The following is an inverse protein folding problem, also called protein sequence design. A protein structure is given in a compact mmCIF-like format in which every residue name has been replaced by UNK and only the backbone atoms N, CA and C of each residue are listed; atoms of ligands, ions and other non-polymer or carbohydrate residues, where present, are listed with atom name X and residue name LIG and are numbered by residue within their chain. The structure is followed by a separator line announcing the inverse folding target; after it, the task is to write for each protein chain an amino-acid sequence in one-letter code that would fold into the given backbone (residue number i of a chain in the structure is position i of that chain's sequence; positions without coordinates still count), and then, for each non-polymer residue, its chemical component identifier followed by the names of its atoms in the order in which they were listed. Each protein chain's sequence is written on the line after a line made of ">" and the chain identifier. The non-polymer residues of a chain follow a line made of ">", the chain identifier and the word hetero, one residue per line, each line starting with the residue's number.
data_IF_290887008416
#
_entry.id   IF_290887008416
#
_cell.length_a   1.000
_cell.length_b   1.000
_cell.length_c   1.000
_cell.angle_alpha   90.00
_cell.angle_beta   90.00
_cell.angle_gamma   90.00
#
_symmetry.space_group_name_H-M   'P 1'
#
loop_
_entity.id
_entity.type
_entity.pdbx_description
1 polymer ?
#
# COMPACT_ATOMS: atom_id res chain seq x y z
N UNK A 1 -4.57 -1.09 -5.92
CA UNK A 1 -3.33 -0.82 -5.23
C UNK A 1 -3.07 0.32 -4.32
N UNK A 2 -2.54 1.08 -5.19
CA UNK A 2 -2.03 2.70 -4.43
C UNK A 2 -3.56 2.85 -3.67
N UNK A 3 -4.85 3.27 -4.23
CA UNK A 3 -5.61 3.74 -3.52
C UNK A 3 -6.22 2.85 -2.26
N UNK A 4 -5.88 1.87 -2.19
CA UNK A 4 -6.15 1.27 -1.19
C UNK A 4 -5.59 1.56 -0.04
N UNK A 5 -4.09 1.69 -0.31
CA UNK A 5 -2.66 2.51 0.33
C UNK A 5 -3.12 3.72 1.14
N UNK A 6 -3.49 4.62 0.02
CA UNK A 6 -3.92 6.27 0.21
C UNK A 6 -5.08 6.39 1.44
N UNK A 7 -5.92 5.02 0.91
CA UNK A 7 -7.08 5.40 2.38
C UNK A 7 -7.20 4.51 3.53
N UNK A 8 -6.34 3.75 3.52
CA UNK A 8 -6.13 2.60 4.76
C UNK A 8 -5.09 3.35 5.62
N UNK A 9 -3.98 4.00 5.16
CA UNK A 9 -3.12 3.97 5.88
C UNK A 9 -3.07 5.88 5.59
N UNK A 10 -3.77 6.75 5.16
CA UNK A 10 -3.64 8.28 5.32
C UNK A 10 -2.72 8.74 4.52
N UNK A 11 -2.17 8.02 4.05
CA UNK A 11 -1.26 8.25 3.18
C UNK A 11 -1.83 9.53 1.53
N UNK A 12 -1.28 11.00 1.74
CA UNK A 12 -2.19 11.76 0.66
C UNK A 12 -1.04 11.18 -0.71
N UNK A 13 -1.59 11.81 -2.01
CA UNK A 13 -0.46 11.53 -2.98
C UNK A 13 0.64 12.76 -2.94
N UNK A 14 2.03 11.80 -2.68
CA UNK A 14 2.74 12.82 -2.18
C UNK A 14 4.33 12.22 -1.88
N UNK A 15 3.37 12.01 -0.12
CA UNK A 15 4.13 11.42 0.56
C UNK A 15 4.73 10.01 0.62
N UNK A 16 3.72 9.40 0.00
CA UNK A 16 4.36 7.98 -0.54
C UNK A 16 5.88 8.24 -1.39
N UNK A 17 5.96 9.51 -2.36
CA UNK A 17 7.37 9.21 -2.79
C UNK A 17 7.97 9.68 -2.18
N UNK A 18 8.12 10.70 -0.84
CA UNK A 18 8.89 11.23 -0.20
C UNK A 18 9.79 10.21 1.10
N UNK A 19 9.02 9.29 1.50
CA UNK A 19 9.30 7.51 1.67
C UNK A 19 10.56 7.50 1.17
N UNK A 20 11.20 6.82 2.55
CA UNK A 20 12.59 6.16 1.98
C UNK A 20 12.37 5.06 0.79
N UNK A 21 13.29 3.96 0.03
CA UNK A 21 13.12 3.13 -0.57
C UNK A 21 12.49 1.89 -0.08
N UNK A 22 13.23 1.65 1.15
CA UNK A 22 12.89 0.48 2.00
C UNK A 22 11.01 0.43 2.40
N UNK A 23 10.84 1.64 2.95
CA UNK A 23 9.66 2.02 3.23
C UNK A 23 8.59 1.71 1.83
N UNK A 24 9.04 2.17 1.09
CA UNK A 24 7.97 2.49 -0.18
C UNK A 24 8.05 0.59 -0.46
N UNK A 25 8.76 -0.31 -0.82
CA UNK A 25 8.95 -1.59 -0.90
C UNK A 25 7.91 -2.34 0.05
N UNK A 26 8.32 -1.97 1.26
CA UNK A 26 7.49 -3.11 2.32
C UNK A 26 6.02 -2.33 2.50
N UNK A 27 5.66 -1.63 2.29
CA UNK A 27 4.22 -0.70 1.86
C UNK A 27 3.63 -1.44 0.96
N UNK A 28 4.12 -1.59 -0.43
CA UNK A 28 3.83 -2.14 -1.62
C UNK A 28 3.54 -3.65 -1.43
N UNK A 29 4.59 -4.47 -0.90
CA UNK A 29 4.40 -5.97 -0.60
C UNK A 29 3.12 -5.93 1.03
N UNK A 30 2.77 -5.17 1.77
CA UNK A 30 2.13 -5.34 2.52
C UNK A 30 0.66 -5.51 1.83
N UNK A 31 0.78 -3.95 0.92
CA UNK A 31 -0.69 -3.92 -0.14
C UNK A 31 -0.99 -5.20 -1.08
N UNK A 32 -0.07 -5.70 -1.37
CA UNK A 32 -0.13 -6.85 -2.22
C UNK A 32 -0.75 -8.10 -1.69
N UNK A 33 -0.57 -7.97 -0.38
CA UNK A 33 -0.30 -9.10 0.53
C UNK A 33 -2.03 -9.23 1.01
N UNK A 34 -2.31 -8.42 1.25
CA UNK A 34 -3.55 -7.83 1.88
C UNK A 34 -5.07 -7.51 0.68
N UNK A 35 -4.60 -7.63 -0.95
CA UNK A 35 -5.20 -7.59 -2.19
C UNK A 35 -5.90 -8.94 -2.23
N UNK A 36 -4.64 -9.85 -2.21
CA UNK A 36 -4.47 -10.95 -2.47
C UNK A 36 -5.39 -11.80 -1.47
N UNK A 37 -5.26 -11.25 -0.37
CA UNK A 37 -6.34 -11.89 0.49
C UNK A 37 -7.72 -11.81 0.96
N UNK A 38 -7.76 -10.46 -0.10
CA UNK A 38 -9.25 -9.94 -0.46
C UNK A 38 -9.92 -10.55 -1.46
N UNK A 39 -9.02 -10.63 -2.84
CA UNK A 39 -8.92 -11.61 -4.13
C UNK A 39 -9.58 -13.08 -3.40
N UNK A 40 -9.14 -14.08 -2.67
CA UNK A 40 -8.95 -15.18 -2.29
C UNK A 40 -10.45 -15.14 -1.17
N UNK A 41 -10.92 -14.50 -0.83
CA UNK A 41 -11.88 -14.51 0.03
C UNK A 41 -13.02 -13.80 -0.56
N UNK A 42 -13.21 -13.88 -2.03
CA UNK A 42 -14.53 -13.77 -3.11
C UNK A 42 -14.53 -14.88 -3.88
#
# INVERSE_FOLDING_TARGET
>A
MLYHLWVRHHLRPGDFWRLPRGERMLLLAFAEEELDALADNM
#
